data_IF_967536641243
#
_entry.id   IF_967536641243
#
_cell.length_a   1.000
_cell.length_b   1.000
_cell.length_c   1.000
_cell.angle_alpha   90.00
_cell.angle_beta   90.00
_cell.angle_gamma   90.00
#
_symmetry.space_group_name_H-M   'P 1'
#
loop_
_entity.id
_entity.type
_entity.pdbx_description
1 polymer ?
#
# COMPACT_ATOMS: atom_id res chain seq x y z
N UNK A 1 -7.78 11.77 -25.89
CA UNK A 1 -6.77 11.37 -25.19
C UNK A 1 -7.22 11.97 -23.37
N UNK A 2 -6.90 11.35 -22.50
CA UNK A 2 -6.55 11.74 -21.10
C UNK A 2 -5.33 12.68 -20.94
N UNK A 3 -5.53 13.36 -20.30
CA UNK A 3 -4.34 13.64 -19.01
C UNK A 3 -3.74 13.39 -18.47
N UNK A 4 -3.07 13.23 -17.48
CA UNK A 4 -2.47 12.14 -16.67
C UNK A 4 -2.89 12.33 -15.47
N UNK A 5 -3.17 13.32 -15.01
CA UNK A 5 -4.07 13.25 -14.06
C UNK A 5 -5.40 12.78 -13.89
N UNK A 6 -5.99 12.60 -14.74
CA UNK A 6 -7.36 11.97 -15.24
C UNK A 6 -6.86 10.77 -15.20
N UNK A 7 -5.82 9.88 -15.79
CA UNK A 7 -5.33 8.74 -15.84
C UNK A 7 -5.45 8.11 -14.25
N UNK A 8 -4.65 9.05 -13.50
CA UNK A 8 -4.67 8.96 -11.65
C UNK A 8 -5.40 9.04 -11.43
N UNK A 9 -5.89 9.94 -11.28
CA UNK A 9 -7.28 9.71 -10.72
C UNK A 9 -8.62 8.48 -11.04
N UNK A 10 -8.73 7.77 -12.17
CA UNK A 10 -9.31 7.16 -12.66
C UNK A 10 -8.86 5.55 -12.25
N UNK A 11 -7.50 5.67 -11.83
CA UNK A 11 -6.79 4.22 -11.36
C UNK A 11 -7.08 4.54 -9.63
N UNK A 12 -7.00 6.18 -9.27
CA UNK A 12 -7.33 5.69 -7.52
C UNK A 12 -8.68 5.19 -7.25
N UNK A 13 -9.71 6.09 -8.25
CA UNK A 13 -11.10 5.10 -8.22
C UNK A 13 -11.29 4.13 -8.09
N UNK A 14 -10.85 3.12 -9.26
CA UNK A 14 -11.24 1.99 -9.15
C UNK A 14 -10.52 0.95 -8.13
N UNK A 15 -8.68 1.40 -7.98
CA UNK A 15 -8.34 0.61 -6.83
C UNK A 15 -9.24 0.98 -5.41
N UNK A 16 -9.32 2.01 -4.77
CA UNK A 16 -10.78 1.96 -4.07
C UNK A 16 -11.61 1.44 -3.66
N UNK A 17 -11.93 1.29 -5.02
CA UNK A 17 -12.95 0.34 -5.17
C UNK A 17 -12.88 -1.52 -5.07
N UNK A 18 -11.82 -1.56 -5.97
CA UNK A 18 -11.45 -2.62 -5.56
C UNK A 18 -10.99 -3.17 -3.92
N UNK A 19 -10.32 -2.02 -3.26
CA UNK A 19 -10.36 -2.46 -1.32
C UNK A 19 -11.42 -2.55 -0.97
N UNK A 20 -12.77 -1.46 -1.26
CA UNK A 20 -13.75 -1.86 -0.09
C UNK A 20 -14.65 -3.01 -0.86
N UNK A 21 -14.48 -3.94 -2.03
CA UNK A 21 -14.96 -4.80 -2.34
C UNK A 21 -14.30 -6.08 -1.83
N UNK A 22 -12.82 -6.22 -1.46
CA UNK A 22 -12.54 -7.48 -0.73
C UNK A 22 -11.73 -7.64 0.33
N UNK A 23 -12.30 -6.13 1.01
CA UNK A 23 -11.45 -5.97 2.07
C UNK A 23 -12.92 -5.86 3.23
N UNK A 24 -13.99 -4.88 2.40
CA UNK A 24 -15.13 -4.28 3.26
C UNK A 24 -15.03 -2.87 3.74
N UNK A 25 -13.56 -1.90 3.06
CA UNK A 25 -13.16 -1.03 3.55
C UNK A 25 -12.18 -0.85 2.79
N UNK A 26 -12.21 0.55 2.06
CA UNK A 26 -11.46 1.68 1.02
C UNK A 26 -10.34 2.38 1.72
N UNK A 27 -9.17 2.83 1.30
CA UNK A 27 -8.35 3.75 2.02
C UNK A 27 -8.52 4.66 2.19
N UNK A 28 -7.73 5.17 3.98
CA UNK A 28 -8.62 6.98 4.13
C UNK A 28 -7.72 7.76 3.15
N UNK A 29 -6.39 7.47 2.31
CA UNK A 29 -6.07 8.39 1.69
C UNK A 29 -5.31 7.35 0.74
N UNK A 30 -5.76 7.64 -0.88
CA UNK A 30 -4.76 7.08 -1.94
C UNK A 30 -4.52 8.16 -2.81
N UNK A 31 -2.94 7.86 -3.34
CA UNK A 31 -2.33 8.77 -4.74
C UNK A 31 -1.75 8.26 -5.74
N UNK A 32 -1.86 8.12 -6.91
CA UNK A 32 -0.92 7.58 -8.31
C UNK A 32 -0.40 8.20 -8.78
N UNK A 33 0.59 8.21 -9.53
CA UNK A 33 1.55 8.63 -10.26
C UNK A 33 1.83 7.83 -11.73
N UNK A 34 1.70 8.22 -12.76
CA UNK A 34 2.07 7.92 -13.81
C UNK A 34 3.82 8.52 -14.01
N UNK A 35 4.72 7.68 -14.00
CA UNK A 35 6.50 7.80 -14.56
C UNK A 35 6.69 7.39 -16.05
N UNK A 36 6.62 7.70 -17.33
CA UNK A 36 6.88 6.76 -18.35
C UNK A 36 5.53 5.65 -18.36
N UNK A 37 5.63 4.71 -18.45
CA UNK A 37 5.46 3.28 -18.32
C UNK A 37 4.98 2.67 -17.25
N UNK A 38 5.60 3.28 -15.92
CA UNK A 38 5.18 2.89 -14.85
C UNK A 38 4.58 4.06 -13.94
N UNK A 39 3.35 2.60 -13.24
CA UNK A 39 2.41 3.66 -12.66
C UNK A 39 2.46 3.28 -11.05
N UNK A 40 2.48 3.81 -9.60
CA UNK A 40 2.67 3.79 -9.12
C UNK A 40 1.54 4.36 -8.16
N UNK A 41 0.88 3.49 -7.16
CA UNK A 41 0.11 3.85 -6.21
C UNK A 41 -0.22 3.70 -5.09
N UNK A 42 0.20 4.50 -3.86
CA UNK A 42 0.40 4.84 -2.50
C UNK A 42 -1.37 4.82 -1.76
N UNK A 43 -1.76 4.34 -0.80
CA UNK A 43 -2.62 3.85 -0.08
C UNK A 43 -1.75 3.70 1.65
N UNK A 44 -2.88 4.76 2.51
CA UNK A 44 -2.99 4.61 3.65
C UNK A 44 -4.05 4.62 4.01
N UNK A 45 -3.94 3.64 5.54
CA UNK A 45 -5.32 3.23 6.20
C UNK A 45 -5.30 2.28 5.54
N UNK A 46 -4.96 1.43 5.17
CA UNK A 46 -5.42 0.01 4.65
C UNK A 46 -5.45 -1.26 5.75
N UNK A 47 -4.63 -1.13 6.68
CA UNK A 47 -4.82 -2.11 7.87
C UNK A 47 -6.41 -2.29 8.34
N UNK A 48 -7.00 -3.00 8.45
CA UNK A 48 -7.96 -3.37 9.12
C UNK A 48 -8.21 -3.73 10.65
N UNK A 49 -9.07 -3.12 11.66
CA UNK A 49 -9.39 -3.20 13.30
C UNK A 49 -8.29 -4.86 13.35
N UNK A 50 -8.82 -5.82 13.18
CA UNK A 50 -8.20 -7.26 13.00
C UNK A 50 -6.74 -7.48 12.82
N UNK A 51 -6.55 -7.10 11.14
CA UNK A 51 -4.88 -6.84 10.77
C UNK A 51 -4.06 -6.09 11.54
N UNK A 52 -4.51 -4.82 12.45
CA UNK A 52 -3.62 -3.92 13.50
C UNK A 52 -3.73 -5.35 14.72
N UNK A 53 -4.33 -5.74 15.27
CA UNK A 53 -4.22 -6.72 16.06
C UNK A 53 -3.42 -7.86 15.90
N UNK A 54 -4.02 -8.14 14.76
CA UNK A 54 -2.39 -9.75 14.09
C UNK A 54 -1.36 -9.06 14.12
N UNK A 55 -1.03 -7.87 14.47
CA UNK A 55 0.21 -7.48 14.21
C UNK A 55 0.97 -6.76 15.13
N UNK A 56 -0.14 -6.55 16.05
CA UNK A 56 0.15 -5.90 17.74
C UNK A 56 1.32 -6.65 18.40
N UNK A 57 1.97 -6.17 19.20
CA UNK A 57 2.81 -6.48 20.01
C UNK A 57 1.74 -7.31 21.09
N UNK A 58 1.83 -8.95 21.22
CA UNK A 58 1.47 -8.92 22.64
C UNK A 58 2.18 -8.66 23.72
N UNK A 59 1.71 -7.71 24.23
CA UNK A 59 2.63 -7.18 25.40
C UNK A 59 3.31 -8.94 26.63
N UNK A 60 4.12 -8.56 27.55
CA UNK A 60 4.72 -9.42 28.14
C UNK A 60 3.15 -10.13 28.79
N UNK A 61 2.94 -11.28 28.76
CA UNK A 61 2.02 -12.17 29.40
C UNK A 61 2.80 -12.29 31.09
N UNK A 62 2.89 -11.29 31.94
CA UNK A 62 3.64 -11.42 32.99
C UNK A 62 2.75 -10.14 34.02
N UNK A 63 2.18 -10.32 34.39
CA UNK A 63 2.07 -9.08 35.76
C UNK A 63 3.66 -8.65 36.22
N UNK A 64 3.92 -7.23 36.85
CA UNK A 64 5.41 -7.09 37.16
C UNK A 64 5.70 -7.04 38.58
N UNK A 65 4.27 -7.60 39.53
CA UNK A 65 4.39 -8.05 40.73
C UNK A 65 3.67 -8.83 41.58
N UNK A 66 4.45 -10.10 40.93
CA UNK A 66 4.55 -11.47 41.58
C UNK A 66 6.36 -11.33 41.86
N UNK A 67 7.31 -10.41 42.63
CA UNK A 67 8.48 -11.28 43.02
C UNK A 67 8.32 -10.62 44.22
N UNK A 68 8.05 -11.10 45.38
CA UNK A 68 8.30 -10.80 46.84
C UNK A 68 9.81 -11.22 46.83
N UNK A 69 10.63 -10.78 46.77
CA UNK A 69 11.83 -9.77 47.48
C UNK A 69 12.78 -11.47 48.31
N UNK A 70 12.23 -12.54 47.66
CA UNK A 70 13.37 -13.97 48.45
C UNK A 70 13.79 -15.02 47.58
N UNK A 71 14.53 -15.00 46.96
CA UNK A 71 14.97 -16.29 46.46
C UNK A 71 16.49 -16.33 45.50
N UNK A 72 17.21 -16.90 46.02
CA UNK A 72 18.22 -17.10 44.73
C UNK A 72 17.78 -17.98 43.92
N UNK A 73 17.38 -18.12 42.56
CA UNK A 73 16.46 -18.59 41.88
C UNK A 73 17.15 -18.33 40.05
N UNK A 74 18.09 -19.15 39.34
CA UNK A 74 18.23 -18.78 37.96
C UNK A 74 17.21 -18.18 37.76
N UNK A 75 17.99 -17.24 36.70
CA UNK A 75 17.10 -16.75 35.59
C UNK A 75 16.86 -17.64 34.26
N UNK A 76 15.15 -18.23 34.42
CA UNK A 76 15.12 -19.22 33.44
C UNK A 76 15.19 -18.48 31.86
N UNK A 77 16.56 -19.08 31.12
CA UNK A 77 17.48 -18.78 29.74
C UNK A 77 16.19 -19.22 28.99
N UNK A 78 15.16 -18.32 28.70
CA UNK A 78 14.36 -18.53 27.30
C UNK A 78 13.67 -17.23 26.85
N UNK A 79 14.05 -16.20 26.82
CA UNK A 79 13.91 -15.16 25.91
C UNK A 79 13.70 -16.05 24.60
N UNK A 80 12.42 -16.47 24.27
CA UNK A 80 11.95 -16.82 23.05
C UNK A 80 10.42 -15.97 23.09
N UNK A 81 11.12 -14.84 22.29
CA UNK A 81 9.82 -13.53 21.88
C UNK A 81 10.01 -12.99 20.79
N UNK A 82 10.64 -13.59 19.82
CA UNK A 82 11.40 -13.16 18.62
C UNK A 82 10.35 -13.52 17.43
N UNK A 83 9.89 -15.18 17.48
CA UNK A 83 9.17 -15.72 16.30
C UNK A 83 7.37 -15.33 16.88
N UNK A 84 6.63 -15.35 17.51
CA UNK A 84 5.94 -14.93 17.78
C UNK A 84 4.97 -13.71 16.93
N UNK A 85 5.88 -12.39 16.85
CA UNK A 85 5.56 -11.15 16.30
C UNK A 85 5.54 -11.39 14.60
N UNK A 86 6.64 -11.83 14.33
CA UNK A 86 7.13 -12.50 13.07
C UNK A 86 5.66 -13.34 12.08
N UNK A 87 5.11 -14.22 12.96
CA UNK A 87 4.24 -14.97 12.54
C UNK A 87 3.12 -14.17 12.03
N UNK A 88 2.46 -13.25 13.15
CA UNK A 88 1.36 -12.48 12.84
C UNK A 88 1.55 -11.61 11.51
N UNK A 89 2.66 -10.94 11.35
CA UNK A 89 3.22 -10.23 9.95
C UNK A 89 3.59 -11.05 8.71
N UNK A 90 3.74 -11.80 8.91
CA UNK A 90 4.11 -13.10 7.83
C UNK A 90 2.80 -13.50 7.33
N UNK A 91 1.66 -13.57 8.07
CA UNK A 91 0.58 -14.02 7.66
C UNK A 91 0.06 -12.84 6.66
N UNK A 92 0.09 -11.87 7.50
CA UNK A 92 -0.69 -10.97 7.25
C UNK A 92 -0.09 -10.35 5.72
N UNK A 93 1.12 -10.60 5.58
CA UNK A 93 1.70 -10.54 4.09
C UNK A 93 0.81 -11.42 2.93
N UNK A 94 1.09 -13.17 3.65
CA UNK A 94 0.74 -14.00 2.88
C UNK A 94 -0.77 -13.94 2.40
N UNK A 95 -2.13 -13.33 3.14
CA UNK A 95 -2.99 -13.01 3.15
C UNK A 95 -3.36 -12.17 2.26
N UNK A 96 -2.36 -10.66 2.14
CA UNK A 96 -2.65 -9.91 1.15
C UNK A 96 -2.14 -10.35 0.03
N UNK A 97 -0.75 -11.05 0.09
CA UNK A 97 -0.75 -11.30 -1.80
C UNK A 97 -1.15 -12.13 -2.12
N UNK A 98 -1.95 -12.86 -1.89
CA UNK A 98 -3.31 -14.16 -1.84
C UNK A 98 -4.53 -13.29 -2.40
N UNK A 99 -4.77 -11.99 -1.54
CA UNK A 99 -5.84 -11.29 -2.07
C UNK A 99 -5.07 -10.74 -3.62
N UNK A 100 -4.11 -10.19 -3.65
CA UNK A 100 -3.64 -9.34 -4.79
C UNK A 100 -3.98 -10.47 -6.25
N UNK A 101 -3.13 -11.33 -5.72
CA UNK A 101 -3.27 -12.54 -6.86
C UNK A 101 -4.45 -13.08 -7.24
N UNK A 102 -5.36 -12.88 -6.06
CA UNK A 102 -6.89 -13.36 -6.75
C UNK A 102 -7.66 -12.57 -7.13
N UNK A 103 -7.60 -10.97 -6.95
CA UNK A 103 -8.09 -9.99 -7.82
C UNK A 103 -6.91 -9.51 -9.17
N UNK A 104 -6.27 -10.13 -9.41
CA UNK A 104 -5.16 -9.85 -10.99
C UNK A 104 -6.02 -9.00 -12.03
N UNK A 105 -7.01 -10.19 -11.98
CA UNK A 105 -7.59 -9.69 -13.32
C UNK A 105 -8.44 -8.44 -13.16
N UNK A 106 -8.94 -8.35 -12.19
CA UNK A 106 -9.56 -6.63 -11.48
C UNK A 106 -8.80 -5.77 -12.03
N UNK A 107 -7.66 -5.90 -11.11
CA UNK A 107 -6.53 -4.51 -11.24
C UNK A 107 -6.22 -4.37 -12.38
N UNK A 108 -6.20 -5.44 -13.66
CA UNK A 108 -5.81 -5.27 -14.81
C UNK A 108 -6.87 -4.37 -15.76
N UNK A 109 -8.23 -4.90 -15.64
CA UNK A 109 -8.82 -4.22 -16.19
C UNK A 109 -8.94 -2.43 -15.62
N UNK A 110 -9.49 -2.13 -14.23
CA UNK A 110 -9.01 -0.97 -13.97
C UNK A 110 -7.78 0.02 -14.45
N UNK A 111 -6.42 -0.88 -14.56
CA UNK A 111 -5.41 -0.22 -14.99
C UNK A 111 -5.16 0.17 -16.79
N UNK A 112 -5.90 -0.91 -17.35
CA UNK A 112 -6.03 -0.60 -18.81
C UNK A 112 -7.51 -0.07 -19.07
N UNK A 113 -8.45 0.31 -18.51
CA UNK A 113 -9.41 0.80 -19.10
C UNK A 113 -9.30 2.30 -18.96
N UNK A 114 -8.16 2.70 -17.39
CA UNK A 114 -8.00 3.70 -17.10
C UNK A 114 -6.22 4.77 -18.06
N UNK A 115 -5.46 3.89 -18.61
CA UNK A 115 -4.22 4.15 -19.54
C UNK A 115 -4.32 4.04 -21.02
N UNK A 116 -5.78 2.72 -20.93
CA UNK A 116 -5.48 2.56 -22.73
C UNK A 116 -4.47 1.69 -23.03
N UNK A 117 -3.70 1.44 -22.08
CA UNK A 117 -2.10 0.46 -22.30
C UNK A 117 -2.12 -0.84 -21.67
N UNK A 118 -1.82 -1.90 -22.32
CA UNK A 118 -1.68 -3.46 -22.08
C UNK A 118 -0.70 -3.23 -20.52
N UNK A 119 -1.27 -3.99 -19.46
CA UNK A 119 -0.63 -4.32 -17.87
C UNK A 119 -0.04 -5.78 -18.26
N UNK A 120 1.57 -5.45 -18.10
CA UNK A 120 2.77 -6.43 -17.96
C UNK A 120 2.62 -7.12 -16.83
N UNK A 121 2.74 -5.91 -15.69
CA UNK A 121 2.94 -6.91 -14.37
C UNK A 121 2.05 -6.20 -13.40
N UNK A 122 2.08 -6.97 -12.30
CA UNK A 122 1.42 -6.13 -11.22
C UNK A 122 2.75 -6.71 -10.05
N UNK A 123 2.91 -5.55 -9.10
CA UNK A 123 3.90 -5.65 -8.00
C UNK A 123 3.05 -5.16 -6.62
N UNK A 124 3.31 -5.34 -5.32
CA UNK A 124 2.74 -5.38 -4.43
C UNK A 124 3.34 -5.85 -3.17
N UNK A 125 3.16 -4.21 -2.26
CA UNK A 125 3.61 -4.88 -0.93
C UNK A 125 3.06 -3.91 0.13
N UNK A 126 2.77 -4.75 1.46
CA UNK A 126 2.31 -4.12 2.21
C UNK A 126 3.26 -3.62 3.31
N UNK A 127 3.48 -2.72 3.89
CA UNK A 127 4.08 -1.96 5.72
C UNK A 127 3.81 -2.91 6.22
N UNK A 128 3.52 -3.73 7.02
CA UNK A 128 2.94 -3.43 8.80
C UNK A 128 3.48 -3.28 9.82
N UNK A 129 4.12 -1.82 9.46
CA UNK A 129 5.15 -0.72 10.86
C UNK A 129 4.56 0.09 10.17
N UNK A 130 4.22 0.88 8.90
CA UNK A 130 3.41 2.05 8.83
C UNK A 130 2.24 1.84 7.77
N UNK A 131 1.32 0.74 7.60
CA UNK A 131 0.64 0.33 7.49
C UNK A 131 -0.16 1.36 5.98
N UNK A 132 1.05 1.27 5.48
CA UNK A 132 0.87 2.00 4.16
C UNK A 132 1.16 0.38 3.28
N UNK A 133 0.32 0.47 1.56
CA UNK A 133 0.35 -0.35 0.39
C UNK A 133 0.55 0.70 -0.61
N UNK A 134 1.57 -0.32 -1.40
CA UNK A 134 1.89 0.05 -2.65
C UNK A 134 1.61 -0.67 -3.50
N UNK A 135 1.07 -0.40 -4.68
CA UNK A 135 1.22 -1.18 -6.07
C UNK A 135 2.01 -0.91 -6.96
N UNK A 136 2.21 -1.73 -7.98
CA UNK A 136 3.36 -0.66 -8.59
C UNK A 136 3.10 -1.73 -9.85
N UNK A 137 2.58 -0.83 -11.02
CA UNK A 137 2.11 -1.42 -12.57
C UNK A 137 2.90 -1.01 -13.52
N UNK A 138 3.69 -2.54 -14.41
CA UNK A 138 4.31 -2.12 -15.48
C UNK A 138 3.73 -1.99 -16.50
N UNK A 139 3.52 -1.20 -17.40
CA UNK A 139 2.37 -0.91 -18.52
C UNK A 139 3.47 -0.96 -19.92
N UNK A 140 3.00 -1.76 -21.01
CA UNK A 140 3.82 -2.02 -22.10
C UNK A 140 4.64 -1.07 -22.70
N UNK A 141 4.10 0.29 -22.68
CA UNK A 141 4.65 1.63 -22.84
C UNK A 141 3.97 2.42 -22.17
N UNK A 142 4.50 4.11 -22.56
CA UNK A 142 4.14 4.95 -21.84
C UNK A 142 2.43 5.66 -22.35
N UNK A 143 1.87 5.71 -21.62
CA UNK A 143 0.52 6.23 -21.85
C UNK A 143 0.72 7.46 -22.91
N UNK A 144 -0.63 7.70 -24.00
CA UNK A 144 -0.32 9.17 -24.78
C UNK A 144 -1.13 9.67 -23.67
N UNK A 145 -0.57 10.63 -23.00
CA UNK A 145 -1.09 12.16 -22.21
C UNK A 145 -1.19 13.35 -22.94
N UNK A 146 -2.61 14.07 -22.47
CA UNK A 146 -2.59 15.25 -23.11
C UNK A 146 -1.29 16.41 -22.70
N UNK A 147 -0.53 16.79 -23.11
CA UNK A 147 0.45 17.88 -21.97
C UNK A 147 -0.44 18.43 -20.93
N UNK A 148 0.18 18.94 -20.34
CA UNK A 148 -0.31 20.20 -19.37
C UNK A 148 -0.12 21.21 -19.96
N UNK A 149 -0.82 22.34 -20.23
CA UNK A 149 -0.61 23.49 -20.90
C UNK A 149 0.29 24.46 -19.80
N UNK A 150 1.23 24.19 -20.35
CA UNK A 150 2.28 25.32 -19.56
C UNK A 150 1.81 26.77 -19.52
N UNK A 151 0.96 27.32 -18.93
CA UNK A 151 1.20 28.84 -18.98
C UNK A 151 2.53 29.43 -18.81
N UNK A 152 2.55 29.56 -20.55
CA UNK A 152 4.37 30.50 -20.46
C UNK A 152 3.56 32.09 -19.79
N UNK A 153 4.05 31.91 -18.90
CA UNK A 153 4.89 33.40 -18.61
C UNK A 153 5.40 34.06 -19.87
N UNK A 154 4.46 34.54 -20.54
CA UNK A 154 5.13 35.67 -21.69
C UNK A 154 5.48 36.79 -21.23
N UNK A 155 6.91 37.45 -21.60
CA UNK A 155 7.12 38.47 -21.32
C UNK A 155 7.30 39.09 -20.95
N UNK A 156 6.97 40.25 -19.62
CA UNK A 156 7.12 41.64 -19.87
C UNK A 156 8.30 41.84 -20.48
N UNK A 157 8.54 42.71 -21.80
CA UNK A 157 9.73 43.33 -22.44
C UNK A 157 9.67 44.19 -21.45
N UNK A 158 11.33 44.52 -20.65
CA UNK A 158 11.45 45.84 -20.31
C UNK A 158 11.97 46.64 -21.68
N UNK A 159 12.01 48.32 -20.81
CA UNK A 159 12.32 49.07 -21.97
C UNK A 159 10.76 49.59 -22.40
N UNK A 160 10.36 51.00 -22.48
CA UNK A 160 10.94 52.22 -21.48
C UNK A 160 11.76 52.46 -21.03
#
# INVERSE_FOLDING_TARGET
MKSQGEIESAVCDGISRFQQEFIGRGPSDIHAHLVGSLLVVRLNGVLTPAERQLISPRGPRYPAALFDGSGNGERPATAVDGQEQDNGRSLLKQVRSHMIATGRQRLQMIVEEASGVELVSVHHDISTVTGEELFAFSLAHSPSCRPKKTLSRAGRSPLD
#
